data_IF_454552487164
#
_entry.id   IF_454552487164
#
_cell.length_a   1.000
_cell.length_b   1.000
_cell.length_c   1.000
_cell.angle_alpha   90.00
_cell.angle_beta   90.00
_cell.angle_gamma   90.00
#
_symmetry.space_group_name_H-M   'P 1'
#
loop_
_entity.id
_entity.type
_entity.pdbx_description
1 polymer ?
#
# COMPACT_ATOMS: atom_id res chain seq x y z
N UNK A 1 26.40 -13.40 3.17
CA UNK A 1 26.85 -12.42 3.03
C UNK A 1 27.84 -12.32 4.08
N UNK A 2 29.42 -12.47 4.02
CA UNK A 2 29.84 -12.78 5.30
C UNK A 2 30.52 -11.51 6.28
N UNK A 3 29.68 -10.35 6.20
CA UNK A 3 29.84 -9.50 7.06
C UNK A 3 28.71 -9.24 7.82
N UNK A 4 27.74 -9.88 7.34
CA UNK A 4 26.65 -9.93 8.11
C UNK A 4 26.12 -11.22 8.70
N UNK A 5 26.65 -11.77 10.40
CA UNK A 5 26.25 -12.96 10.79
C UNK A 5 25.02 -13.35 11.17
N UNK A 6 24.24 -14.21 10.81
CA UNK A 6 22.85 -13.79 11.54
C UNK A 6 23.03 -14.74 12.97
N UNK A 7 22.03 -14.11 13.76
CA UNK A 7 22.09 -14.81 14.95
C UNK A 7 21.18 -16.40 14.73
N UNK A 8 21.67 -17.19 15.27
CA UNK A 8 21.05 -18.87 15.48
C UNK A 8 19.97 -18.85 16.56
N UNK A 9 18.89 -18.58 16.08
CA UNK A 9 17.39 -18.33 16.54
C UNK A 9 17.11 -20.44 17.15
N UNK A 10 17.91 -21.43 16.30
CA UNK A 10 17.68 -22.58 17.16
C UNK A 10 18.27 -22.66 18.32
N UNK A 11 19.14 -21.75 19.07
CA UNK A 11 19.93 -21.78 20.82
C UNK A 11 18.72 -20.77 20.99
N UNK A 12 18.50 -21.90 22.41
CA UNK A 12 17.12 -21.09 22.90
C UNK A 12 17.74 -19.77 23.86
N UNK A 13 18.89 -19.49 24.30
CA UNK A 13 19.59 -18.62 24.89
C UNK A 13 19.44 -17.34 23.89
N UNK A 14 19.25 -17.32 22.30
CA UNK A 14 19.43 -16.27 21.46
C UNK A 14 17.81 -15.93 21.55
N UNK A 15 16.99 -17.06 21.41
CA UNK A 15 15.56 -16.67 21.18
C UNK A 15 14.85 -16.30 22.79
N UNK A 16 15.33 -16.31 24.25
CA UNK A 16 15.01 -15.86 25.07
C UNK A 16 15.47 -13.77 25.12
N UNK A 17 16.93 -14.19 24.60
CA UNK A 17 17.49 -12.65 24.45
C UNK A 17 16.76 -11.59 23.48
N UNK A 18 16.26 -12.30 22.33
CA UNK A 18 15.81 -11.88 21.47
C UNK A 18 13.93 -11.13 21.62
N UNK A 19 13.38 -12.51 21.82
CA UNK A 19 11.95 -11.89 22.16
C UNK A 19 11.49 -13.07 23.26
N UNK A 20 11.75 -14.18 24.04
CA UNK A 20 11.47 -15.03 24.77
C UNK A 20 11.23 -14.26 26.44
N UNK A 21 12.25 -13.84 27.00
CA UNK A 21 12.58 -13.77 28.20
C UNK A 21 11.37 -12.17 28.33
N UNK A 22 11.14 -11.81 29.59
CA UNK A 22 10.76 -11.07 30.02
C UNK A 22 11.40 -9.06 29.82
N UNK A 23 12.88 -9.35 29.55
CA UNK A 23 13.76 -8.24 29.85
C UNK A 23 14.24 -8.65 28.10
N UNK A 24 13.65 -9.32 27.51
CA UNK A 24 13.93 -9.10 25.90
C UNK A 24 14.04 -7.94 25.02
N UNK A 25 14.70 -8.16 24.14
CA UNK A 25 14.93 -6.77 22.93
C UNK A 25 13.11 -6.50 22.31
N UNK A 26 12.33 -7.41 22.01
CA UNK A 26 10.93 -7.26 21.63
C UNK A 26 9.90 -6.86 23.05
N UNK A 27 10.20 -7.62 23.59
CA UNK A 27 9.23 -7.20 25.12
C UNK A 27 9.92 -5.64 25.92
N UNK A 28 11.15 -5.68 25.73
CA UNK A 28 11.45 -4.28 26.29
C UNK A 28 11.20 -3.01 25.80
N UNK A 29 11.71 -2.78 24.73
CA UNK A 29 11.42 -1.83 23.64
C UNK A 29 9.39 -1.37 23.55
N UNK A 30 8.20 -2.49 23.47
CA UNK A 30 7.01 -2.46 23.62
C UNK A 30 6.70 -2.20 24.94
N UNK A 31 7.46 -2.31 25.98
CA UNK A 31 7.20 -1.12 27.36
C UNK A 31 7.60 0.35 27.12
N UNK A 32 8.54 0.36 26.62
CA UNK A 32 9.07 1.87 26.35
C UNK A 32 8.46 2.56 25.45
N UNK A 33 7.34 1.93 25.23
CA UNK A 33 6.63 2.33 24.28
C UNK A 33 6.60 2.50 22.22
N UNK A 34 7.11 1.66 22.05
CA UNK A 34 7.18 1.37 20.75
C UNK A 34 5.24 0.85 20.16
N UNK A 35 5.24 0.72 19.00
CA UNK A 35 4.05 0.01 18.82
C UNK A 35 4.25 -1.08 18.01
N UNK A 36 5.13 -1.41 17.47
CA UNK A 36 5.53 -2.44 16.92
C UNK A 36 6.92 -2.64 16.12
N UNK A 37 7.11 -3.93 15.65
CA UNK A 37 8.27 -4.28 14.70
C UNK A 37 8.22 -4.53 13.66
N UNK A 38 9.16 -3.72 12.57
CA UNK A 38 9.60 -3.94 10.96
C UNK A 38 10.46 -4.85 11.27
N UNK A 39 10.47 -6.38 10.77
CA UNK A 39 11.84 -7.25 10.71
C UNK A 39 12.09 -6.87 9.33
N UNK A 40 13.90 -7.16 9.61
CA UNK A 40 14.67 -6.76 8.12
C UNK A 40 14.31 -8.48 7.90
N UNK A 41 14.45 -8.42 6.23
CA UNK A 41 14.49 -9.27 5.42
C UNK A 41 13.92 -10.71 6.15
N UNK A 42 12.60 -10.67 6.27
CA UNK A 42 11.54 -11.59 7.54
C UNK A 42 11.51 -13.03 6.89
N UNK A 43 12.01 -13.21 5.34
CA UNK A 43 12.15 -14.58 4.55
C UNK A 43 13.18 -15.23 5.14
N UNK A 44 13.71 -14.75 5.78
CA UNK A 44 15.20 -15.79 5.91
C UNK A 44 15.02 -16.22 7.58
N UNK A 45 14.17 -15.48 8.65
CA UNK A 45 13.77 -16.36 9.97
C UNK A 45 13.26 -16.85 10.24
N UNK A 46 12.43 -17.88 9.32
CA UNK A 46 11.32 -19.05 8.96
C UNK A 46 10.47 -18.51 9.81
N UNK A 47 9.39 -19.50 9.35
CA UNK A 47 7.95 -19.09 10.35
C UNK A 47 7.62 -19.48 11.23
N UNK A 48 8.14 -20.68 12.10
CA UNK A 48 8.21 -20.90 13.53
C UNK A 48 8.61 -19.60 14.40
N UNK A 49 9.76 -19.30 13.90
CA UNK A 49 10.97 -17.75 14.95
C UNK A 49 9.83 -16.94 14.43
N UNK A 50 9.32 -16.80 13.71
CA UNK A 50 8.31 -15.49 13.18
C UNK A 50 6.92 -15.57 14.02
N UNK A 51 6.44 -16.49 14.14
CA UNK A 51 4.87 -16.79 14.80
C UNK A 51 5.02 -16.67 16.21
N UNK A 52 6.56 -17.31 17.03
CA UNK A 52 6.80 -17.47 18.36
C UNK A 52 7.24 -15.65 18.83
N UNK A 53 7.81 -14.74 18.04
CA UNK A 53 7.97 -13.48 17.87
C UNK A 53 6.99 -12.83 17.98
N UNK A 54 5.87 -13.19 17.31
CA UNK A 54 4.65 -12.22 17.08
C UNK A 54 3.80 -12.61 18.39
N UNK A 55 3.88 -13.70 18.64
CA UNK A 55 3.44 -13.82 20.08
C UNK A 55 3.56 -13.44 20.91
N UNK A 56 4.85 -13.23 21.41
CA UNK A 56 5.58 -12.43 22.24
C UNK A 56 5.46 -10.99 22.14
N UNK A 57 5.14 -10.70 20.81
CA UNK A 57 5.08 -8.89 20.99
C UNK A 57 3.60 -8.73 21.47
N UNK A 58 2.34 -9.45 20.87
CA UNK A 58 1.35 -9.33 21.32
C UNK A 58 0.46 -9.62 22.76
N UNK A 59 1.51 -10.88 23.10
CA UNK A 59 1.44 -10.97 24.59
C UNK A 59 1.95 -9.88 25.30
N UNK A 60 3.41 -8.96 24.93
CA UNK A 60 3.60 -7.42 25.87
C UNK A 60 2.79 -6.68 26.08
N UNK A 61 2.58 -6.14 24.45
CA UNK A 61 1.56 -5.18 23.71
C UNK A 61 0.28 -5.91 23.66
N UNK A 62 -0.84 -5.58 23.26
CA UNK A 62 -2.00 -6.27 22.79
C UNK A 62 -2.06 -5.01 21.91
N UNK A 63 -2.23 -5.30 20.60
CA UNK A 63 -2.49 -4.43 19.27
C UNK A 63 -1.00 -3.61 19.16
N UNK A 64 0.25 -4.24 19.48
CA UNK A 64 1.50 -4.37 18.58
C UNK A 64 1.20 -4.76 17.04
N UNK A 65 2.11 -4.28 16.26
CA UNK A 65 2.23 -4.86 14.90
C UNK A 65 3.39 -5.56 14.54
N UNK A 66 3.70 -6.65 14.10
CA UNK A 66 4.67 -7.35 13.45
C UNK A 66 4.77 -7.14 11.89
N UNK A 67 5.76 -6.40 11.22
CA UNK A 67 5.52 -6.28 9.74
C UNK A 67 6.96 -6.47 9.10
N UNK A 68 7.03 -7.70 8.70
CA UNK A 68 7.83 -8.32 7.62
C UNK A 68 8.33 -7.66 6.73
N UNK A 69 9.91 -7.38 6.03
CA UNK A 69 10.14 -7.27 5.11
C UNK A 69 10.32 -8.74 3.97
N UNK A 70 9.47 -8.86 2.90
CA UNK A 70 8.94 -9.81 2.14
C UNK A 70 9.08 -9.34 1.08
N UNK A 71 10.05 -9.56 0.43
CA UNK A 71 9.71 -9.47 -0.88
C UNK A 71 9.49 -10.64 -2.12
N UNK A 72 8.55 -11.27 -1.40
CA UNK A 72 7.99 -12.26 -2.81
C UNK A 72 6.31 -12.02 -2.37
N UNK A 73 5.71 -13.21 -2.87
CA UNK A 73 4.33 -13.14 -2.98
C UNK A 73 4.09 -13.44 -1.16
N UNK A 74 2.62 -12.49 -0.77
CA UNK A 74 2.41 -12.04 0.29
C UNK A 74 1.95 -13.59 1.48
N UNK A 75 1.11 -14.18 0.72
CA UNK A 75 -0.11 -14.98 1.35
C UNK A 75 0.78 -15.87 2.79
N UNK A 76 1.37 -16.65 2.14
CA UNK A 76 1.56 -17.20 2.95
C UNK A 76 2.54 -17.34 4.38
N UNK A 77 2.53 -15.84 4.40
CA UNK A 77 3.63 -14.98 5.70
C UNK A 77 2.76 -14.34 6.98
N UNK A 78 1.35 -14.22 6.27
CA UNK A 78 0.12 -13.57 7.31
C UNK A 78 0.26 -14.49 8.66
N UNK A 79 0.39 -16.01 8.58
CA UNK A 79 -0.07 -16.98 9.79
C UNK A 79 0.89 -16.03 10.58
N UNK A 80 2.10 -15.86 10.20
CA UNK A 80 3.21 -15.77 11.36
C UNK A 80 3.44 -14.14 11.49
N UNK A 81 2.82 -13.52 10.51
CA UNK A 81 3.31 -11.54 10.32
C UNK A 81 1.74 -11.06 10.57
N UNK A 82 1.83 -10.07 11.26
CA UNK A 82 0.57 -9.00 11.06
C UNK A 82 0.39 -8.31 9.22
N UNK A 83 1.21 -8.57 9.51
CA UNK A 83 1.37 -7.88 7.62
C UNK A 83 2.39 -7.61 6.85
N UNK A 84 2.96 -7.38 6.34
CA UNK A 84 4.33 -7.59 5.19
C UNK A 84 4.49 -6.16 4.52
N UNK A 85 5.59 -5.56 3.78
CA UNK A 85 6.25 -4.70 3.24
C UNK A 85 5.90 -5.32 1.91
N UNK A 86 4.28 -4.74 0.85
CA UNK A 86 4.42 -5.85 0.01
C UNK A 86 4.92 -5.51 -1.69
N UNK A 87 6.03 -5.60 -1.44
CA UNK A 87 6.69 -5.64 -2.90
C UNK A 87 6.34 -6.32 -4.05
N UNK A 88 5.17 -7.23 -3.55
CA UNK A 88 4.35 -8.16 -5.10
C UNK A 88 3.29 -6.89 -5.48
N UNK A 89 2.64 -6.26 -4.70
CA UNK A 89 1.87 -4.82 -5.25
C UNK A 89 2.81 -3.57 -5.58
N UNK A 90 3.31 -3.50 -4.89
CA UNK A 90 4.31 -2.39 -5.73
C UNK A 90 4.86 -2.63 -6.91
N UNK A 91 5.24 -3.75 -7.39
CA UNK A 91 5.67 -4.09 -8.51
C UNK A 91 4.30 -3.88 -9.78
N UNK A 92 3.28 -4.67 -9.75
CA UNK A 92 2.01 -4.29 -9.94
C UNK A 92 1.93 -2.70 -10.37
N UNK A 93 1.47 -2.34 -9.67
CA UNK A 93 1.60 -0.68 -9.04
C UNK A 93 2.39 -0.06 -10.35
N UNK A 94 3.70 0.09 -10.20
CA UNK A 94 5.02 0.25 -10.87
C UNK A 94 4.78 0.11 -12.40
N UNK A 95 4.49 -1.10 -12.50
CA UNK A 95 4.28 -1.68 -14.11
C UNK A 95 3.55 -1.16 -14.55
N UNK A 96 1.95 -1.07 -13.84
CA UNK A 96 0.87 -0.64 -14.40
C UNK A 96 0.77 0.83 -14.54
N UNK A 97 1.14 1.71 -13.61
CA UNK A 97 1.72 3.42 -14.09
C UNK A 97 2.58 3.56 -14.99
N UNK A 98 3.70 2.41 -15.11
CA UNK A 98 4.35 2.73 -16.12
C UNK A 98 4.02 2.65 -18.01
N UNK A 99 2.93 1.62 -18.21
CA UNK A 99 2.37 1.11 -18.75
C UNK A 99 3.34 -0.03 -19.52
N UNK A 100 4.06 -0.63 -18.81
CA UNK A 100 4.57 -2.38 -19.22
C UNK A 100 3.59 -3.10 -18.35
N UNK A 101 2.32 -3.15 -17.84
CA UNK A 101 1.46 -4.51 -17.76
C UNK A 101 0.29 -3.56 -18.09
N UNK A 102 -0.43 -4.35 -18.91
CA UNK A 102 -2.03 -4.28 -19.36
C UNK A 102 -2.51 -3.77 -18.15
N UNK A 103 -3.44 -3.13 -18.31
CA UNK A 103 -4.64 -2.91 -17.53
C UNK A 103 -5.64 -4.01 -16.91
N UNK A 104 -5.89 -4.35 -17.80
CA UNK A 104 -6.62 -5.82 -17.38
C UNK A 104 -5.66 -6.94 -16.56
N UNK A 105 -4.58 -6.83 -16.97
CA UNK A 105 -3.74 -8.18 -16.51
C UNK A 105 -3.35 -7.49 -14.83
N UNK A 106 -2.90 -5.69 -15.04
CA UNK A 106 -2.47 -5.80 -13.54
C UNK A 106 -3.98 -5.45 -12.51
N UNK A 107 -5.38 -5.55 -12.86
CA UNK A 107 -6.56 -5.34 -12.46
C UNK A 107 -6.64 -6.85 -11.90
N UNK A 108 -6.73 -8.09 -12.69
CA UNK A 108 -6.82 -9.59 -12.28
C UNK A 108 -5.61 -9.59 -11.42
N UNK A 109 -4.57 -9.51 -11.37
CA UNK A 109 -3.02 -9.30 -10.19
C UNK A 109 -4.01 -8.56 -8.90
N UNK A 110 -4.40 -7.78 -8.70
CA UNK A 110 -4.45 -7.12 -7.99
C UNK A 110 -5.70 -7.86 -7.01
N UNK A 111 -6.80 -8.15 -8.16
CA UNK A 111 -8.02 -8.71 -7.31
C UNK A 111 -7.80 -10.11 -6.86
N UNK A 112 -6.79 -11.00 -7.35
CA UNK A 112 -6.20 -12.12 -6.81
C UNK A 112 -5.43 -11.95 -5.71
N UNK A 113 -4.75 -10.81 -5.49
CA UNK A 113 -3.86 -10.69 -4.60
C UNK A 113 -5.05 -10.69 -2.58
N UNK A 114 -6.13 -9.38 -3.55
CA UNK A 114 -6.95 -9.56 -2.65
C UNK A 114 -7.85 -10.53 -1.75
N UNK A 115 -7.98 -10.91 -2.92
CA UNK A 115 -9.00 -12.30 -2.66
C UNK A 115 -8.50 -13.10 -1.73
N UNK A 116 -6.91 -13.52 -2.17
CA UNK A 116 -6.34 -14.74 -1.50
C UNK A 116 -5.53 -14.06 0.08
N UNK A 117 -5.15 -13.34 -0.13
CA UNK A 117 -4.97 -12.45 1.46
C UNK A 117 -5.90 -12.24 2.35
N UNK A 118 -7.14 -11.61 1.50
CA UNK A 118 -8.31 -11.21 2.82
C UNK A 118 -7.74 -9.69 2.53
N UNK A 119 -8.61 -8.20 3.08
CA UNK A 119 -8.27 -7.32 3.14
C UNK A 119 -7.79 -7.29 4.62
N UNK A 120 -8.04 -7.72 5.66
CA UNK A 120 -7.14 -7.41 7.36
C UNK A 120 -5.90 -7.76 7.45
N UNK A 121 -5.12 -8.44 6.67
CA UNK A 121 -3.48 -8.35 6.80
C UNK A 121 -3.36 -7.73 5.44
N UNK A 122 -4.01 -7.23 4.50
CA UNK A 122 -3.69 -6.20 3.40
C UNK A 122 -3.78 -4.87 4.28
N UNK A 123 -4.89 -4.54 5.02
CA UNK A 123 -4.83 -3.16 5.85
C UNK A 123 -3.49 -2.80 6.70
N UNK A 124 -2.81 -4.04 7.15
CA UNK A 124 -1.95 -4.27 8.31
C UNK A 124 -0.19 -3.45 7.56
N UNK A 125 -0.44 -4.55 5.70
CA UNK A 125 0.94 -4.38 5.17
C UNK A 125 1.41 -2.90 4.38
N UNK A 126 2.39 -2.86 4.94
CA UNK A 126 2.67 -1.36 3.75
C UNK A 126 3.12 -1.24 2.40
N UNK A 127 2.28 -0.46 1.66
CA UNK A 127 2.40 -0.38 0.39
C UNK A 127 3.17 0.58 0.22
N UNK A 128 4.71 0.98 0.12
CA UNK A 128 5.17 1.75 -0.25
C UNK A 128 5.67 1.67 -2.29
N UNK A 129 6.28 3.04 -2.71
CA UNK A 129 6.31 2.55 -4.06
C UNK A 129 8.16 2.77 -4.45
N UNK A 130 9.02 3.54 -3.06
CA UNK A 130 10.11 3.39 -2.87
C UNK A 130 10.74 3.15 -1.38
N UNK A 131 11.82 3.22 -1.20
CA UNK A 131 12.18 2.82 0.03
C UNK A 131 14.20 2.97 -0.09
N UNK A 132 14.54 2.69 1.05
CA UNK A 132 15.93 2.88 1.15
C UNK A 132 16.91 1.91 0.33
N UNK A 133 16.31 0.21 -0.06
CA UNK A 133 16.64 -0.25 -0.78
C UNK A 133 16.39 -0.34 -2.24
N UNK A 134 15.59 0.65 -2.60
CA UNK A 134 14.90 0.33 -4.30
C UNK A 134 15.04 2.12 -4.57
N UNK A 135 15.35 2.17 -6.02
CA UNK A 135 15.09 3.60 -6.55
C UNK A 135 14.04 4.08 -6.54
N UNK A 136 14.28 5.15 -6.36
CA UNK A 136 13.41 6.44 -6.25
C UNK A 136 12.23 6.35 -7.21
N UNK A 137 11.04 6.87 -6.56
CA UNK A 137 9.89 6.54 -7.48
C UNK A 137 10.09 7.74 -8.86
N UNK A 138 10.65 8.76 -8.39
CA UNK A 138 10.85 9.41 -9.49
C UNK A 138 11.84 9.06 -10.18
N UNK A 139 12.60 8.01 -10.02
CA UNK A 139 13.98 8.05 -10.86
C UNK A 139 13.27 6.56 -11.67
N UNK A 140 12.23 6.04 -11.37
CA UNK A 140 11.65 4.65 -11.52
C UNK A 140 10.17 5.08 -12.84
N UNK A 141 9.99 6.17 -12.64
CA UNK A 141 8.94 6.95 -13.28
C UNK A 141 8.88 7.82 -13.36
N UNK A 142 9.80 8.36 -14.42
CA UNK A 142 10.13 10.23 -14.80
C UNK A 142 8.98 10.89 -14.97
N UNK A 143 7.75 10.88 -15.52
CA UNK A 143 6.55 11.38 -16.06
C UNK A 143 5.71 11.73 -14.69
N UNK A 144 5.31 12.77 -14.83
CA UNK A 144 4.86 13.25 -13.74
C UNK A 144 3.20 12.55 -13.21
N UNK A 145 2.56 12.65 -14.26
CA UNK A 145 1.42 11.77 -14.60
C UNK A 145 1.24 10.18 -14.10
N UNK A 146 2.49 9.65 -14.72
CA UNK A 146 2.61 7.88 -13.97
C UNK A 146 3.09 7.72 -12.32
N UNK A 147 3.63 8.65 -12.29
CA UNK A 147 4.09 9.05 -10.37
C UNK A 147 2.44 8.99 -9.54
N UNK A 148 1.49 10.47 -9.89
CA UNK A 148 0.79 10.45 -9.73
C UNK A 148 -0.49 9.68 -9.67
N UNK A 149 -0.66 8.69 -10.73
CA UNK A 149 -1.43 7.29 -10.85
C UNK A 149 -0.64 6.33 -9.28
N UNK A 150 0.70 5.76 -9.91
CA UNK A 150 0.87 4.95 -8.85
C UNK A 150 0.69 5.39 -7.42
N UNK A 151 0.71 6.79 -6.97
CA UNK A 151 0.65 7.70 -5.83
C UNK A 151 -0.95 7.41 -5.43
N UNK A 152 -1.64 7.57 -6.22
CA UNK A 152 -3.44 6.91 -5.76
C UNK A 152 -3.59 6.13 -5.61
N UNK A 153 -2.96 5.28 -6.48
CA UNK A 153 -3.09 3.52 -6.20
C UNK A 153 -2.57 3.06 -4.44
N UNK A 154 -1.83 3.54 -4.48
CA UNK A 154 -0.76 3.63 -3.45
C UNK A 154 -1.95 4.44 -2.11
N UNK A 155 -2.53 5.34 -2.35
CA UNK A 155 -3.44 5.40 -0.78
C UNK A 155 -4.66 5.40 -1.19
N UNK A 156 -5.11 4.05 -2.05
CA UNK A 156 -6.84 3.88 -2.46
C UNK A 156 -6.50 2.37 -2.32
N UNK A 157 -5.62 1.91 -2.71
CA UNK A 157 -5.73 0.04 -2.57
C UNK A 157 -5.59 -0.51 -1.21
N UNK A 158 -6.46 -1.67 -0.61
CA UNK A 158 -5.97 -2.11 1.16
C UNK A 158 -4.39 -2.13 1.29
N UNK A 159 -3.87 -1.78 2.52
CA UNK A 159 -2.53 -1.16 2.66
C UNK A 159 -2.33 0.04 3.33
N UNK A 160 -1.58 0.01 4.15
CA UNK A 160 -1.03 1.30 4.76
C UNK A 160 -0.17 1.94 3.93
N UNK A 161 -0.42 3.61 3.34
CA UNK A 161 0.79 3.93 2.13
C UNK A 161 1.81 4.34 3.30
N UNK A 162 3.31 3.43 2.84
CA UNK A 162 4.41 3.85 2.87
C UNK A 162 5.30 5.38 2.45
N UNK A 163 5.45 6.20 2.88
CA UNK A 163 5.77 7.19 1.96
C UNK A 163 7.12 7.39 2.48
N UNK A 164 8.17 7.11 1.52
CA UNK A 164 9.83 7.33 2.01
C UNK A 164 10.01 8.80 2.07
N UNK A 165 11.41 9.49 2.77
CA UNK A 165 11.38 10.73 2.18
C UNK A 165 11.57 11.04 1.30
N UNK A 166 11.42 12.42 0.91
CA UNK A 166 11.86 13.17 -0.99
C UNK A 166 10.45 12.88 -1.68
N UNK A 167 10.29 11.19 -1.50
CA UNK A 167 9.30 11.16 -2.51
C UNK A 167 8.15 12.13 -2.95
N UNK A 168 7.49 12.81 -1.70
CA UNK A 168 6.47 13.83 -1.74
C UNK A 168 7.10 15.12 -2.40
N UNK A 169 8.30 15.18 -2.68
CA UNK A 169 8.76 16.23 -3.21
C UNK A 169 9.80 16.15 -4.65
N UNK A 170 9.65 14.74 -4.79
CA UNK A 170 9.94 14.04 -6.29
C UNK A 170 11.11 14.24 -6.56
N UNK A 171 12.30 13.65 -4.92
CA UNK A 171 13.49 13.07 -4.97
C UNK A 171 14.08 12.38 -6.14
N UNK A 172 14.73 11.87 -6.65
CA UNK A 172 15.23 11.02 -7.80
C UNK A 172 16.50 10.60 -6.91
N UNK A 173 17.06 8.94 -7.25
CA UNK A 173 18.27 8.22 -6.92
C UNK A 173 17.92 6.80 -7.47
N UNK A 174 18.85 6.30 -8.01
CA UNK A 174 19.17 4.94 -8.47
C UNK A 174 19.74 4.14 -7.41
N UNK A 175 20.41 3.53 -8.39
CA UNK A 175 21.28 2.29 -7.12
C UNK A 175 22.08 3.03 -5.77
N UNK A 176 22.09 2.29 -4.93
CA UNK A 176 22.62 2.14 -3.50
C UNK A 176 24.29 3.02 -3.77
N UNK A 177 24.59 4.14 -2.97
CA UNK A 177 23.80 4.87 -1.92
C UNK A 177 23.01 6.12 -2.99
N UNK A 178 22.23 6.17 -4.04
CA UNK A 178 22.05 7.50 -4.64
C UNK A 178 20.49 7.28 -3.90
N UNK A 179 19.56 6.73 -3.33
CA UNK A 179 18.41 6.46 -2.95
C UNK A 179 18.57 6.74 -1.53
N UNK A 180 19.66 6.84 -0.50
CA UNK A 180 19.90 7.10 0.44
C UNK A 180 20.49 9.21 1.11
N UNK A 181 20.38 9.54 -0.37
CA UNK A 181 21.05 10.85 -0.41
C UNK A 181 20.38 11.70 0.44
N UNK A 182 20.36 12.61 1.01
CA UNK A 182 20.32 13.36 2.48
C UNK A 182 18.82 14.29 1.64
N UNK A 183 17.84 14.66 2.70
CA UNK A 183 16.72 14.93 2.21
C UNK A 183 17.20 16.79 1.59
N UNK A 184 16.15 16.85 0.27
CA UNK A 184 16.11 17.90 -0.40
C UNK A 184 15.44 19.18 -0.22
N UNK A 185 15.86 19.71 1.53
CA UNK A 185 14.49 20.51 2.31
C UNK A 185 14.55 22.14 1.34
N UNK A 186 15.56 22.51 0.29
CA UNK A 186 15.44 23.55 -1.00
C UNK A 186 14.04 23.18 -1.66
N UNK A 187 14.07 21.87 -1.87
CA UNK A 187 12.47 21.30 -2.55
C UNK A 187 11.23 21.81 -1.96
N UNK A 188 11.51 22.08 -0.39
CA UNK A 188 10.37 22.00 0.07
C UNK A 188 9.66 23.33 0.50
N UNK A 189 8.23 23.79 -0.30
CA UNK A 189 7.87 25.10 -0.68
C UNK A 189 6.56 24.70 -0.66
N UNK A 190 5.27 25.61 -0.13
CA UNK A 190 3.84 25.54 -0.12
C UNK A 190 3.53 25.63 -1.64
N UNK A 191 4.15 26.02 -2.56
CA UNK A 191 3.73 26.08 -4.13
C UNK A 191 3.99 24.94 -4.42
N UNK A 192 5.15 23.56 -3.83
CA UNK A 192 5.75 22.61 -4.52
C UNK A 192 4.43 21.32 -5.24
N UNK A 193 4.11 21.41 -6.90
CA UNK A 193 3.36 20.87 -7.04
C UNK A 193 2.94 19.09 -6.19
N UNK A 194 4.24 18.30 -6.88
CA UNK A 194 4.03 16.93 -5.77
C UNK A 194 3.65 16.90 -4.07
N UNK A 195 4.58 18.17 -3.40
CA UNK A 195 4.09 18.15 -2.39
C UNK A 195 2.60 18.25 -1.66
N UNK A 196 2.03 19.50 -2.55
CA UNK A 196 0.90 19.65 -2.49
C UNK A 196 -0.28 18.52 -3.08
N UNK A 197 0.07 17.65 -4.26
CA UNK A 197 -0.56 16.38 -4.22
C UNK A 197 -0.52 15.33 -3.38
N UNK A 198 0.65 15.27 -2.57
CA UNK A 198 0.69 14.29 -1.66
C UNK A 198 0.06 14.38 -0.33
N UNK A 199 -0.17 15.96 -0.18
CA UNK A 199 -0.94 16.44 1.13
C UNK A 199 -2.40 16.06 1.21
N UNK A 200 -2.80 16.14 -0.48
CA UNK A 200 -4.06 16.33 -0.93
C UNK A 200 -4.69 14.51 -0.85
N UNK A 201 -3.75 13.31 -1.06
CA UNK A 201 -3.57 12.23 -1.29
C UNK A 201 -3.78 11.57 0.61
N UNK A 202 -3.00 12.51 1.32
CA UNK A 202 -3.30 12.01 2.79
C UNK A 202 -4.44 12.82 3.03
N UNK A 203 -4.58 13.81 3.08
CA UNK A 203 -6.19 14.55 3.50
C UNK A 203 -7.39 13.31 2.72
N UNK A 204 -7.67 12.85 1.16
CA UNK A 204 -8.55 12.00 0.51
C UNK A 204 -8.47 10.49 1.77
N UNK A 205 -7.48 10.36 1.73
CA UNK A 205 -7.27 9.08 2.88
C UNK A 205 -7.91 9.14 4.31
N UNK A 206 -7.51 10.63 5.10
CA UNK A 206 -7.85 10.91 6.36
C UNK A 206 -9.49 11.09 6.52
N UNK A 207 -10.03 11.59 5.53
CA UNK A 207 -11.25 11.71 5.43
C UNK A 207 -12.43 11.00 4.60
N UNK A 208 -11.70 9.77 4.02
CA UNK A 208 -12.18 8.35 3.64
C UNK A 208 -11.98 7.44 4.73
N UNK A 209 -12.76 7.44 5.26
CA UNK A 209 -12.80 6.01 6.34
C UNK A 209 -12.95 4.71 5.42
N UNK A 210 -13.75 4.47 4.17
CA UNK A 210 -13.31 3.22 3.26
C UNK A 210 -12.21 3.18 2.83
N UNK A 211 -11.25 4.31 2.44
CA UNK A 211 -9.91 4.12 2.14
C UNK A 211 -8.89 3.64 3.74
N UNK A 212 -9.34 3.69 4.64
CA UNK A 212 -8.67 3.40 5.67
C UNK A 212 -8.98 1.78 6.30
N UNK A 213 -10.15 1.32 6.19
CA UNK A 213 -10.28 0.23 6.83
C UNK A 213 -11.31 -0.17 6.03
N UNK A 214 -11.83 0.02 4.94
CA UNK A 214 -12.67 -0.73 4.23
C UNK A 214 -12.21 -1.86 3.50
N UNK A 215 -13.60 -2.44 2.76
CA UNK A 215 -13.08 -3.73 2.91
C UNK A 215 -12.56 -3.47 0.88
N UNK A 216 -12.17 -4.19 0.19
CA UNK A 216 -11.74 -3.88 -1.20
C UNK A 216 -12.68 -5.08 -2.11
N UNK A 217 -13.47 -4.67 -3.43
CA UNK A 217 -14.33 -5.45 -4.46
C UNK A 217 -13.77 -4.54 -5.66
N UNK A 218 -13.07 -5.85 -6.52
CA UNK A 218 -12.84 -5.36 -7.93
C UNK A 218 -14.41 -4.74 -8.53
N UNK A 219 -14.52 -4.19 -9.47
CA UNK A 219 -14.96 -3.44 -10.62
C UNK A 219 -14.74 -3.67 -11.92
N UNK A 220 -15.48 -4.64 -12.77
CA UNK A 220 -14.42 -5.09 -14.15
C UNK A 220 -14.68 -3.74 -14.85
N UNK A 221 -13.50 -3.58 -16.16
CA UNK A 221 -13.49 -3.08 -16.83
C UNK A 221 -11.85 -3.70 -17.57
N UNK A 222 -12.12 -3.14 -18.96
CA UNK A 222 -11.55 -3.67 -19.97
C UNK A 222 -9.98 -2.77 -19.87
N UNK A 223 -9.75 -1.28 -20.12
CA UNK A 223 -8.98 -0.73 -20.50
C UNK A 223 -8.49 0.14 -19.34
N UNK A 224 -9.22 0.07 -17.83
CA UNK A 224 -9.50 0.77 -16.79
C UNK A 224 -8.64 0.28 -15.48
N UNK A 225 -8.08 0.91 -14.64
CA UNK A 225 -8.15 0.06 -13.29
C UNK A 225 -9.17 0.54 -12.52
N UNK A 226 -10.13 -0.45 -12.18
CA UNK A 226 -11.19 -0.54 -10.97
C UNK A 226 -11.28 -0.93 -10.07
N UNK A 227 -11.81 -0.75 -9.16
CA UNK A 227 -12.78 -1.25 -7.57
C UNK A 227 -13.17 0.02 -7.48
N UNK A 228 -13.83 -0.97 -5.63
CA UNK A 228 -14.18 -0.03 -4.93
C UNK A 228 -13.63 -0.40 -3.24
N UNK A 229 -14.05 0.91 -2.55
CA UNK A 229 -13.13 0.21 -1.06
C UNK A 229 -14.87 0.59 -0.32
N UNK A 230 -15.18 -0.59 0.17
CA UNK A 230 -16.50 0.05 1.42
C UNK A 230 -16.67 -0.22 2.59
N UNK A 231 -17.32 0.09 3.69
CA UNK A 231 -17.91 -0.42 4.55
C UNK A 231 -19.29 -0.66 4.61
N UNK A 232 -19.68 -0.71 5.89
CA UNK A 232 -21.28 -1.51 6.26
C UNK A 232 -22.04 -0.48 5.77
N UNK A 233 -21.31 1.11 6.07
CA UNK A 233 -22.08 2.14 5.28
C UNK A 233 -21.79 2.58 3.61
N UNK A 234 -23.36 2.37 2.88
CA UNK A 234 -22.93 3.12 1.42
C UNK A 234 -22.40 4.48 1.26
N UNK A 235 -22.76 5.57 2.33
CA UNK A 235 -22.18 6.76 2.08
C UNK A 235 -20.70 6.74 2.08
N UNK A 236 -19.81 5.79 2.77
CA UNK A 236 -18.30 5.47 2.86
C UNK A 236 -17.60 4.98 1.39
N UNK A 237 -18.05 3.93 0.78
CA UNK A 237 -18.15 3.78 -0.66
C UNK A 237 -17.49 4.75 -1.45
N UNK A 238 -15.99 4.26 -2.03
CA UNK A 238 -14.83 5.09 -2.96
C UNK A 238 -15.38 4.48 -3.79
N UNK A 239 -15.50 4.50 -5.22
CA UNK A 239 -15.21 3.74 -6.27
C UNK A 239 -13.81 4.68 -6.93
N UNK A 240 -12.90 3.52 -7.24
CA UNK A 240 -11.44 4.35 -7.82
C UNK A 240 -11.74 3.46 -9.08
N UNK A 241 -11.49 4.88 -10.38
CA UNK A 241 -11.06 4.45 -11.17
C UNK A 241 -10.07 5.29 -11.86
N UNK A 242 -8.96 4.42 -12.45
CA UNK A 242 -7.35 4.93 -12.90
C UNK A 242 -7.34 4.64 -14.62
N UNK A 243 -6.79 5.16 -15.51
CA UNK A 243 -6.87 5.08 -16.58
C UNK A 243 -5.08 4.81 -16.74
N UNK A 244 -4.55 3.71 -16.60
CA UNK A 244 -2.64 3.55 -16.89
C UNK A 244 -2.27 3.80 -18.69
N UNK A 245 -3.28 3.68 -18.96
CA UNK A 245 -3.04 4.08 -20.59
C UNK A 245 -2.82 5.42 -21.39
N UNK A 246 -2.28 5.11 -22.49
CA UNK A 246 -1.91 6.79 -23.02
C UNK A 246 -2.81 7.42 -23.71
N UNK A 247 -3.98 6.95 -23.65
CA UNK A 247 -5.56 7.64 -24.60
C UNK A 247 -6.42 8.16 -23.60
N UNK A 248 -7.55 8.50 -24.44
CA UNK A 248 -8.81 8.53 -23.09
C UNK A 248 -9.32 7.00 -23.58
N UNK A 249 -9.61 6.66 -22.28
CA UNK A 249 -10.70 5.75 -22.67
C UNK A 249 -12.22 6.28 -21.74
N UNK A 250 -12.90 5.78 -22.59
CA UNK A 250 -14.65 5.69 -22.45
C UNK A 250 -15.28 4.23 -21.77
N UNK A 251 -15.62 4.09 -20.56
CA UNK A 251 -16.10 2.56 -20.30
C UNK A 251 -17.45 2.99 -19.45
N UNK A 252 -18.21 1.24 -19.38
CA UNK A 252 -19.28 1.61 -18.70
C UNK A 252 -18.84 0.54 -17.31
N UNK A 253 -19.20 0.82 -16.48
CA UNK A 253 -18.47 -0.19 -15.16
C UNK A 253 -20.06 -0.17 -14.39
N UNK A 254 -19.76 -1.75 -13.79
CA UNK A 254 -20.70 -1.88 -13.08
C UNK A 254 -20.01 -2.21 -11.78
N UNK A 255 -20.58 -1.14 -10.99
CA UNK A 255 -19.75 -1.33 -9.31
C UNK A 255 -21.18 -2.27 -8.78
N UNK A 256 -20.60 -3.36 -7.71
CA UNK A 256 -21.07 -4.53 -7.72
C UNK A 256 -21.73 -4.13 -5.98
N UNK A 257 -21.89 -2.82 -5.75
CA UNK A 257 -22.46 -2.47 -4.35
C UNK A 257 -24.32 -2.74 -4.55
N UNK A 258 -24.74 -3.17 -3.77
CA UNK A 258 -25.99 -2.83 -4.27
C UNK A 258 -26.78 -2.24 -2.99
N UNK A 259 -25.69 -1.56 -2.21
CA UNK A 259 -26.17 -0.74 -1.06
C UNK A 259 -26.07 1.13 -2.00
N UNK A 260 -25.57 1.32 -3.09
CA UNK A 260 -25.39 1.84 -3.96
C UNK A 260 -26.79 2.62 -4.95
N UNK A 261 -27.21 3.30 -4.45
CA UNK A 261 -28.44 3.65 -5.19
C UNK A 261 -28.49 5.19 -6.03
N UNK A 262 -28.76 4.62 -6.80
CA UNK A 262 -28.87 5.71 -8.36
C UNK A 262 -29.55 7.31 -7.98
N UNK A 263 -29.98 7.24 -7.05
CA UNK A 263 -30.40 8.62 -6.52
C UNK A 263 -29.50 9.42 -5.84
N UNK A 264 -28.60 9.26 -5.20
CA UNK A 264 -27.18 9.66 -4.96
C UNK A 264 -26.00 10.38 -5.91
N UNK A 265 -25.84 11.09 -6.01
CA UNK A 265 -24.94 11.56 -6.90
C UNK A 265 -23.29 11.21 -6.00
N UNK A 266 -22.40 10.55 -7.20
CA UNK A 266 -21.10 10.60 -7.42
C UNK A 266 -20.48 11.27 -6.95
N UNK A 267 -19.00 12.06 -6.23
CA UNK A 267 -18.47 13.38 -6.37
C UNK A 267 -17.32 13.07 -6.45
N UNK A 268 -16.02 13.48 -8.17
CA UNK A 268 -15.18 13.38 -8.12
C UNK A 268 -14.20 13.95 -7.46
N UNK A 269 -13.35 13.50 -6.30
CA UNK A 269 -12.42 14.09 -5.35
C UNK A 269 -11.25 14.37 -5.96
N UNK A 270 -10.53 14.15 -6.81
CA UNK A 270 -9.25 14.10 -7.90
C UNK A 270 -9.08 14.99 -9.20
N UNK A 271 -10.47 14.72 -9.89
CA UNK A 271 -10.27 15.33 -11.25
C UNK A 271 -11.21 16.35 -11.48
N UNK A 272 -12.06 16.84 -10.75
CA UNK A 272 -13.44 17.98 -10.18
C UNK A 272 -14.13 17.94 -11.20
N UNK A 273 -14.65 16.75 -11.80
CA UNK A 273 -15.62 16.48 -12.60
C UNK A 273 -16.95 16.66 -12.34
N UNK A 274 -17.96 17.03 -12.94
CA UNK A 274 -19.31 17.17 -12.42
C UNK A 274 -19.69 15.99 -11.61
N UNK A 275 -20.71 16.08 -11.06
CA UNK A 275 -21.17 14.54 -10.25
C UNK A 275 -21.90 13.90 -11.09
N UNK A 276 -21.57 12.30 -10.64
CA UNK A 276 -22.51 11.68 -11.94
C UNK A 276 -23.16 10.81 -11.30
N UNK A 277 -24.06 10.04 -11.21
CA UNK A 277 -24.63 9.09 -11.14
C UNK A 277 -24.94 7.83 -11.69
N UNK A 278 -25.51 6.43 -10.94
CA UNK A 278 -25.45 5.10 -11.33
C UNK A 278 -26.63 5.45 -12.18
N UNK A 279 -26.33 4.74 -13.04
CA UNK A 279 -27.89 4.43 -13.57
C UNK A 279 -28.09 2.78 -14.03
N UNK A 280 -29.16 2.30 -13.19
CA UNK A 280 -29.53 0.92 -12.46
C UNK A 280 -28.54 0.38 -12.76
N UNK A 281 -27.31 0.52 -11.48
CA UNK A 281 -26.16 0.32 -11.47
C UNK A 281 -24.90 0.30 -11.84
N UNK A 282 -25.10 1.30 -12.93
CA UNK A 282 -23.75 1.52 -14.29
C UNK A 282 -23.65 2.74 -14.17
N UNK A 283 -21.94 2.88 -14.16
CA UNK A 283 -21.55 4.23 -14.38
C UNK A 283 -20.45 3.86 -15.01
N UNK A 284 -20.93 5.19 -16.34
CA UNK A 284 -20.42 5.58 -17.38
C UNK A 284 -19.43 6.50 -17.05
N UNK A 285 -18.00 6.02 -17.71
CA UNK A 285 -17.00 7.32 -17.29
C UNK A 285 -15.92 7.26 -18.18
N UNK A 286 -15.69 8.32 -18.29
CA UNK A 286 -14.59 8.99 -19.83
C UNK A 286 -13.50 9.83 -18.65
N UNK A 287 -12.29 9.17 -18.79
CA UNK A 287 -11.16 9.38 -18.30
C UNK A 287 -9.72 9.76 -19.60
N UNK A 288 -9.01 10.76 -19.05
CA UNK A 288 -8.00 11.14 -19.95
C UNK A 288 -7.03 10.25 -19.84
N UNK A 289 -6.20 10.19 -20.68
CA UNK A 289 -4.57 9.79 -19.84
C UNK A 289 -4.44 9.54 -18.75
#
# INVERSE_FOLDING_TARGET
VHNLPELNLEHPAVREYVYGATDSVVRSHLREGVDGWRLDVAVDIGFQWLEELTRAAHAEKPGSLVVGEVANYPKEWFPALDGVINFTLRSIVLQAAAGDLDPALAQRMIDRLAAECGTAPLLKSWLMLDNHDTARLASVLPGQRQRRLAQVLQFTLPGAPCLYYGSEVGMTGGEDPEMRAPMRWDLVSAGHPMLAWTRRLVALRRDHRALRIGDYRPVTAQRLLAFERHTDRAADTVIVVANPGAVEVTETLMPANSKLMGTQPLVDRLGGRPRQKLRTGLLDITLPP
#
